data_IF_522148563229
#
_entry.id   IF_522148563229
#
_cell.length_a   1.000
_cell.length_b   1.000
_cell.length_c   1.000
_cell.angle_alpha   90.00
_cell.angle_beta   90.00
_cell.angle_gamma   90.00
#
_symmetry.space_group_name_H-M   'P 1'
#
loop_
_entity.id
_entity.type
_entity.pdbx_description
1 polymer ?
#
# COMPACT_ATOMS: atom_id res chain seq x y z
N UNK A 1 14.86 -17.53 -29.90
CA UNK A 1 13.77 -16.91 -30.50
C UNK A 1 13.21 -15.86 -29.44
N UNK A 2 12.84 -15.07 -29.61
CA UNK A 2 12.13 -14.08 -28.88
C UNK A 2 10.39 -14.22 -29.06
N UNK A 3 10.11 -15.39 -28.06
CA UNK A 3 8.38 -15.59 -28.16
C UNK A 3 8.26 -14.44 -28.48
N UNK A 4 7.44 -13.75 -29.52
CA UNK A 4 7.12 -12.80 -30.14
C UNK A 4 5.41 -12.54 -29.66
N UNK A 5 5.67 -11.16 -28.89
CA UNK A 5 3.74 -10.98 -28.38
C UNK A 5 2.45 -11.50 -29.34
N UNK A 6 2.52 -12.96 -29.54
CA UNK A 6 1.37 -13.56 -30.17
C UNK A 6 -0.29 -12.93 -29.98
N UNK A 7 -0.19 -12.49 -28.68
CA UNK A 7 -1.66 -11.25 -28.38
C UNK A 7 -2.05 -10.62 -29.17
N UNK A 8 -1.29 -10.04 -29.81
CA UNK A 8 -1.37 -9.24 -31.01
C UNK A 8 -2.05 -8.96 -32.11
N UNK A 9 -2.03 -10.57 -32.38
CA UNK A 9 -2.01 -10.99 -33.93
C UNK A 9 -3.32 -12.45 -34.17
N UNK A 10 -4.00 -12.38 -32.63
CA UNK A 10 -4.99 -13.56 -32.40
C UNK A 10 -5.79 -12.39 -31.96
N UNK A 11 -7.08 -12.46 -33.34
CA UNK A 11 -8.18 -11.25 -33.48
C UNK A 11 -9.59 -12.18 -32.46
N UNK A 12 -9.23 -13.58 -32.57
CA UNK A 12 -10.29 -14.56 -32.28
C UNK A 12 -10.72 -14.37 -31.01
N UNK A 13 -9.27 -14.31 -30.07
CA UNK A 13 -9.10 -14.39 -28.84
C UNK A 13 -10.19 -13.57 -27.31
N UNK A 14 -10.95 -12.85 -28.50
CA UNK A 14 -12.35 -12.46 -27.74
C UNK A 14 -12.01 -11.12 -26.76
N UNK A 15 -10.41 -10.94 -26.68
CA UNK A 15 -9.90 -9.69 -25.84
C UNK A 15 -10.11 -8.39 -26.85
N UNK A 16 -10.24 -7.19 -26.01
CA UNK A 16 -10.94 -6.23 -26.24
C UNK A 16 -9.26 -5.32 -26.49
N UNK A 17 -8.99 -4.91 -27.63
CA UNK A 17 -7.43 -4.20 -27.88
C UNK A 17 -7.76 -3.11 -26.81
N UNK A 18 -6.33 -2.77 -25.80
CA UNK A 18 -6.26 -2.02 -24.54
C UNK A 18 -6.09 -0.58 -25.44
N UNK A 19 -6.30 0.71 -25.04
CA UNK A 19 -5.52 1.42 -25.28
C UNK A 19 -4.72 2.30 -23.89
N UNK A 20 -3.35 2.11 -24.54
CA UNK A 20 -2.53 2.40 -23.13
C UNK A 20 -2.73 3.91 -22.49
N UNK A 21 -3.08 4.56 -23.67
CA UNK A 21 -2.89 6.30 -23.33
C UNK A 21 -4.01 6.60 -22.21
N UNK A 22 -4.90 5.93 -22.15
CA UNK A 22 -6.38 6.29 -21.22
C UNK A 22 -5.82 5.78 -19.53
N UNK A 23 -4.87 5.25 -19.19
CA UNK A 23 -4.23 5.22 -18.19
C UNK A 23 -3.31 6.14 -17.29
N UNK A 24 -3.49 7.02 -16.73
CA UNK A 24 -2.65 8.01 -16.57
C UNK A 24 -2.89 8.26 -15.02
N UNK A 25 -1.04 7.41 -14.89
CA UNK A 25 -1.06 7.31 -13.12
C UNK A 25 -0.78 7.96 -12.48
N UNK A 26 -0.28 9.52 -13.34
CA UNK A 26 0.26 10.22 -12.42
C UNK A 26 -1.05 11.49 -11.80
N UNK A 27 -2.26 10.86 -12.46
CA UNK A 27 -3.53 11.46 -12.00
C UNK A 27 -4.77 10.63 -11.27
N UNK A 28 -4.47 9.28 -11.02
CA UNK A 28 -5.35 8.14 -10.47
C UNK A 28 -5.67 9.16 -9.49
N UNK A 29 -5.30 9.50 -8.38
CA UNK A 29 -5.98 9.99 -7.42
C UNK A 29 -7.38 10.58 -7.39
N UNK A 30 -6.80 11.58 -8.41
CA UNK A 30 -8.23 12.23 -8.35
C UNK A 30 -9.49 11.94 -9.45
N UNK A 31 -9.09 11.00 -10.20
CA UNK A 31 -9.82 10.51 -11.03
C UNK A 31 -10.85 9.39 -10.24
N UNK A 32 -10.30 8.57 -9.46
CA UNK A 32 -10.64 7.81 -8.24
C UNK A 32 -12.09 8.25 -7.24
N UNK A 33 -11.24 9.86 -7.03
CA UNK A 33 -12.39 10.48 -6.01
C UNK A 33 -13.75 11.06 -7.02
N UNK A 34 -13.30 11.58 -8.25
CA UNK A 34 -14.23 11.83 -9.12
C UNK A 34 -15.13 10.66 -9.78
N UNK A 35 -14.80 9.85 -9.85
CA UNK A 35 -15.35 8.29 -9.99
C UNK A 35 -16.29 7.76 -8.65
N UNK A 36 -15.61 7.78 -7.45
CA UNK A 36 -16.41 7.86 -6.11
C UNK A 36 -17.55 8.50 -5.97
N UNK A 37 -17.37 10.19 -6.26
CA UNK A 37 -18.56 10.99 -6.05
C UNK A 37 -19.52 10.71 -6.89
N UNK A 38 -19.03 10.35 -8.15
CA UNK A 38 -19.88 10.00 -9.52
C UNK A 38 -21.25 8.99 -9.01
N UNK A 39 -20.52 7.93 -8.12
CA UNK A 39 -20.85 6.40 -8.01
C UNK A 39 -22.39 6.35 -6.48
N UNK A 40 -21.48 7.73 -6.04
CA UNK A 40 -22.40 8.01 -4.50
C UNK A 40 -23.08 7.29 -3.82
N UNK A 41 -24.25 7.04 -3.70
CA UNK A 41 -24.84 5.48 -2.97
C UNK A 41 -24.96 4.25 -3.85
N UNK A 42 -24.27 4.09 -4.80
CA UNK A 42 -23.81 3.19 -5.69
C UNK A 42 -22.04 2.30 -5.10
N UNK A 43 -21.62 3.48 -5.10
CA UNK A 43 -20.19 2.95 -4.45
C UNK A 43 -20.26 1.85 -3.30
N UNK A 44 -19.43 0.89 -3.96
CA UNK A 44 -19.08 -0.41 -3.62
C UNK A 44 -17.94 -0.39 -2.69
N UNK A 45 -17.21 0.56 -2.62
CA UNK A 45 -15.73 0.95 -2.07
C UNK A 45 -16.13 0.79 -0.37
N UNK A 46 -15.51 0.29 0.02
CA UNK A 46 -15.27 0.02 1.78
C UNK A 46 -15.43 1.97 2.47
N UNK A 47 -14.73 2.74 1.39
CA UNK A 47 -14.50 3.79 1.78
C UNK A 47 -15.42 4.55 2.14
N UNK A 48 -16.71 4.14 1.07
CA UNK A 48 -18.20 4.83 1.22
C UNK A 48 -19.20 3.98 1.68
N UNK A 49 -18.71 3.09 2.01
CA UNK A 49 -19.53 1.89 2.97
C UNK A 49 -19.49 2.68 4.52
N UNK A 50 -18.05 2.71 4.71
CA UNK A 50 -17.43 2.97 5.84
C UNK A 50 -18.14 4.68 6.39
N UNK A 51 -18.64 5.10 5.69
CA UNK A 51 -19.44 6.83 5.84
C UNK A 51 -18.48 7.76 5.53
N UNK A 52 -17.74 7.54 4.54
CA UNK A 52 -16.30 8.44 3.88
C UNK A 52 -15.23 8.22 4.98
N UNK A 53 -14.78 7.65 5.52
CA UNK A 53 -13.96 7.44 6.76
C UNK A 53 -12.99 6.03 6.65
N UNK A 54 -11.68 6.68 6.65
CA UNK A 54 -11.14 5.70 6.49
C UNK A 54 -10.77 4.41 7.69
N UNK A 55 -10.72 3.29 7.43
CA UNK A 55 -10.41 2.24 8.12
C UNK A 55 -9.14 1.81 8.56
N UNK A 56 -8.38 2.93 8.51
CA UNK A 56 -6.46 2.98 9.03
C UNK A 56 -6.99 2.41 10.58
N UNK A 57 -7.69 3.07 10.96
CA UNK A 57 -7.19 2.82 12.70
C UNK A 57 -8.08 1.08 12.96
N UNK A 58 -8.23 0.34 12.14
CA UNK A 58 -8.35 -0.78 12.11
C UNK A 58 -7.42 -1.72 11.61
N UNK A 59 -6.20 -0.93 11.08
CA UNK A 59 -5.02 -1.79 10.55
C UNK A 59 -3.59 -1.53 11.55
N UNK A 60 -3.66 -2.95 11.76
CA UNK A 60 -2.44 -3.37 13.38
C UNK A 60 -1.25 -4.11 12.27
N UNK A 61 -0.36 -3.48 12.87
CA UNK A 61 0.68 -4.13 12.33
C UNK A 61 1.94 -4.94 13.22
N UNK A 62 1.50 -5.62 14.32
CA UNK A 62 2.34 -5.90 15.28
C UNK A 62 3.57 -6.83 14.97
N UNK A 63 4.68 -5.82 15.59
CA UNK A 63 6.31 -7.10 15.30
C UNK A 63 6.28 -8.38 16.05
N UNK A 64 7.21 -8.77 15.34
CA UNK A 64 7.70 -10.63 16.05
C UNK A 64 7.59 -10.16 17.51
N UNK A 65 8.49 -9.25 17.74
CA UNK A 65 8.45 -9.47 19.55
C UNK A 65 7.27 -9.46 20.34
N UNK A 66 6.11 -8.25 19.73
CA UNK A 66 4.69 -7.81 20.24
C UNK A 66 4.26 -9.21 20.67
N UNK A 67 4.19 -10.23 19.20
CA UNK A 67 3.74 -11.30 18.82
C UNK A 67 4.24 -12.36 20.13
N UNK A 68 5.45 -12.36 19.96
CA UNK A 68 6.23 -13.86 20.72
C UNK A 68 6.59 -12.58 22.30
N UNK A 69 6.32 -12.32 23.18
CA UNK A 69 6.41 -12.12 24.48
C UNK A 69 7.23 -12.63 25.34
N UNK A 70 7.74 -14.08 24.79
CA UNK A 70 8.70 -14.68 25.46
C UNK A 70 10.45 -14.54 25.09
N UNK A 71 10.53 -13.87 23.68
CA UNK A 71 11.22 -13.48 23.02
C UNK A 71 11.87 -12.41 23.35
N UNK A 72 10.63 -11.55 23.61
CA UNK A 72 10.90 -10.40 24.20
C UNK A 72 12.17 -10.28 25.34
N UNK A 73 11.57 -10.97 26.46
CA UNK A 73 12.50 -11.22 27.45
C UNK A 73 13.55 -11.62 27.24
N UNK A 74 13.86 -12.60 26.50
CA UNK A 74 15.41 -13.11 26.33
C UNK A 74 15.93 -12.22 25.32
N UNK A 75 15.53 -11.42 25.09
CA UNK A 75 16.65 -10.04 24.16
C UNK A 75 16.57 -9.16 25.43
N UNK A 76 15.82 -8.36 26.42
CA UNK A 76 16.35 -8.21 27.39
C UNK A 76 17.61 -8.11 27.98
N UNK A 77 17.84 -9.59 28.41
CA UNK A 77 18.56 -10.18 29.39
C UNK A 77 19.85 -10.32 28.47
N UNK A 78 19.89 -9.92 27.49
CA UNK A 78 21.28 -9.33 26.25
C UNK A 78 22.18 -8.65 26.02
N UNK A 79 20.92 -7.92 26.16
CA UNK A 79 21.30 -5.88 25.85
C UNK A 79 22.01 -5.25 27.71
N UNK A 80 23.56 -5.65 27.96
CA UNK A 80 24.18 -4.79 28.71
C UNK A 80 24.26 -3.52 28.90
N UNK A 81 24.18 -2.62 28.91
CA UNK A 81 24.13 -0.80 29.25
C UNK A 81 24.98 -0.52 27.81
N UNK A 82 23.52 0.26 26.65
CA UNK A 82 24.44 1.26 25.76
C UNK A 82 25.04 2.54 26.39
N UNK A 83 26.45 2.69 25.56
CA UNK A 83 27.04 3.84 26.09
C UNK A 83 25.93 5.61 26.25
N UNK A 84 26.36 6.05 26.93
CA UNK A 84 25.34 7.42 26.84
C UNK A 84 25.87 8.38 25.61
N UNK A 85 24.87 8.32 24.79
CA UNK A 85 25.24 9.36 23.59
C UNK A 85 25.56 10.33 24.56
N UNK A 86 26.76 10.86 24.65
CA UNK A 86 26.79 12.26 24.95
C UNK A 86 26.65 13.54 23.08
N UNK A 87 25.75 14.40 24.31
CA UNK A 87 25.15 15.55 23.41
C UNK A 87 26.19 16.44 22.63
N UNK A 88 26.62 15.89 21.03
CA UNK A 88 27.55 17.18 20.80
C UNK A 88 26.82 17.90 19.61
N UNK A 89 27.05 19.01 20.21
CA UNK A 89 25.78 20.42 19.16
C UNK A 89 27.09 20.61 17.83
N UNK A 90 26.83 20.86 16.54
CA UNK A 90 27.88 21.56 16.02
C UNK A 90 26.78 22.64 15.59
N UNK A 91 27.32 24.01 15.97
CA UNK A 91 27.44 25.60 15.01
C UNK A 91 28.13 25.54 14.60
N UNK A 92 27.57 25.94 13.33
CA UNK A 92 27.99 26.80 12.55
C UNK A 92 27.29 26.72 10.63
#
# INVERSE_FOLDING_TARGET
VQTGDLLRFDTNNGLKVIDSSKFVYTKQLKQMKDISAKLGSHSTSLYSKNGNKSTQKLFKAPSYLELNPKEAEKTEATTGPAPKEETDKPKE
#
